data_IF_465216697660
#
_entry.id   IF_465216697660
#
_cell.length_a   1.000
_cell.length_b   1.000
_cell.length_c   1.000
_cell.angle_alpha   90.00
_cell.angle_beta   90.00
_cell.angle_gamma   90.00
#
_symmetry.space_group_name_H-M   'P 1'
#
loop_
_entity.id
_entity.type
_entity.pdbx_description
1 polymer ?
#
# COMPACT_ATOMS: atom_id res chain seq x y z
N UNK A 1 -48.79 16.65 -17.84
CA UNK A 1 -49.50 15.27 -17.53
C UNK A 1 -49.82 13.97 -18.09
N UNK A 2 -50.41 12.85 -17.62
CA UNK A 2 -50.43 11.26 -17.83
C UNK A 2 -49.01 10.81 -17.20
N UNK A 3 -48.92 10.24 -15.99
CA UNK A 3 -50.05 9.26 -15.07
C UNK A 3 -49.85 7.95 -15.18
N UNK A 4 -50.06 7.36 -14.48
CA UNK A 4 -49.75 5.68 -14.64
C UNK A 4 -48.69 4.88 -13.40
N UNK A 5 -49.28 4.51 -12.51
CA UNK A 5 -49.81 3.01 -12.26
C UNK A 5 -48.01 2.40 -11.46
N UNK A 6 -47.74 2.12 -10.17
CA UNK A 6 -48.98 0.80 -9.56
C UNK A 6 -48.52 0.84 -7.71
N UNK A 7 -49.43 0.49 -7.01
CA UNK A 7 -49.25 0.47 -5.62
C UNK A 7 -48.87 -0.67 -5.35
N UNK A 8 -47.88 -1.11 -4.42
CA UNK A 8 -47.32 -1.99 -3.83
C UNK A 8 -47.57 -1.88 -2.27
N UNK A 9 -48.63 -2.00 -2.18
CA UNK A 9 -49.13 -2.18 -0.40
C UNK A 9 -48.21 -3.68 0.28
N UNK A 10 -47.75 -3.65 1.51
CA UNK A 10 -47.46 -4.20 2.31
C UNK A 10 -46.61 -3.63 3.25
N UNK A 11 -47.36 -2.86 4.11
CA UNK A 11 -47.23 -3.52 5.62
C UNK A 11 -46.09 -4.42 6.45
N UNK A 12 -45.88 -3.38 6.81
CA UNK A 12 -44.75 -3.17 8.09
C UNK A 12 -45.61 -4.66 9.30
N UNK A 13 -45.05 -5.66 9.34
CA UNK A 13 -45.35 -6.55 10.21
C UNK A 13 -43.81 -6.69 11.12
N UNK A 14 -43.79 -6.77 11.94
CA UNK A 14 -42.89 -7.31 13.28
C UNK A 14 -41.24 -7.29 13.66
N UNK A 15 -40.61 -6.45 14.39
CA UNK A 15 -40.57 -6.55 15.57
C UNK A 15 -39.87 -7.47 15.48
N UNK A 16 -38.43 -7.51 15.78
CA UNK A 16 -37.66 -8.80 16.75
C UNK A 16 -36.26 -7.89 16.69
N UNK A 17 -35.50 -7.05 16.91
CA UNK A 17 -34.85 -6.52 18.52
C UNK A 17 -33.44 -7.75 18.22
N UNK A 18 -32.47 -6.60 18.68
CA UNK A 18 -31.16 -7.48 18.74
C UNK A 18 -30.41 -7.82 18.46
N UNK A 19 -29.12 -7.01 18.36
CA UNK A 19 -27.71 -7.55 18.85
C UNK A 19 -26.45 -7.08 17.81
N UNK A 20 -25.96 -6.01 18.23
CA UNK A 20 -24.98 -6.16 17.97
C UNK A 20 -23.80 -7.32 17.59
N UNK A 21 -23.41 -7.27 16.35
CA UNK A 21 -21.89 -7.68 16.18
C UNK A 21 -21.09 -7.61 15.03
N UNK A 22 -19.99 -6.34 15.22
CA UNK A 22 -18.70 -6.76 14.54
C UNK A 22 -18.17 -7.86 15.08
N UNK A 23 -17.38 -8.78 13.93
CA UNK A 23 -16.36 -8.55 13.48
C UNK A 23 -16.12 -9.18 11.81
N UNK A 24 -15.48 -8.49 10.64
CA UNK A 24 -13.90 -9.22 10.41
C UNK A 24 -14.33 -10.37 9.78
N UNK A 25 -13.37 -10.75 8.35
CA UNK A 25 -13.79 -11.82 7.80
C UNK A 25 -14.86 -11.74 7.24
N UNK A 26 -14.85 -11.52 5.45
CA UNK A 26 -14.41 -12.61 4.59
C UNK A 26 -14.16 -12.09 3.44
N UNK A 27 -13.27 -12.27 2.73
CA UNK A 27 -12.70 -11.90 1.12
C UNK A 27 -11.46 -12.29 0.53
N UNK A 28 -11.26 -13.90 0.46
CA UNK A 28 -10.07 -14.72 0.39
C UNK A 28 -9.65 -14.40 -1.03
N UNK A 29 -8.76 -13.92 -1.14
CA UNK A 29 -7.51 -14.62 -2.15
C UNK A 29 -6.65 -14.63 -1.63
N UNK A 30 -6.13 -16.53 -2.02
CA UNK A 30 -4.73 -16.66 -1.41
C UNK A 30 -3.64 -16.04 -2.34
N UNK A 31 -2.78 -15.19 -2.12
CA UNK A 31 -1.31 -14.80 -3.07
C UNK A 31 -1.19 -16.04 -2.89
N UNK A 32 -1.44 -16.32 -4.54
CA UNK A 32 -0.08 -17.27 -4.86
C UNK A 32 1.19 -17.48 -4.99
N UNK A 33 1.70 -18.65 -4.34
CA UNK A 33 3.20 -18.20 -4.19
C UNK A 33 4.15 -18.50 -5.13
N UNK A 34 3.82 -18.27 -6.55
CA UNK A 34 4.50 -18.44 -7.74
C UNK A 34 4.57 -17.16 -8.72
N UNK A 35 5.65 -15.99 -8.59
CA UNK A 35 5.89 -15.28 -9.11
C UNK A 35 7.81 -15.58 -9.47
N UNK A 36 8.34 -16.16 -10.28
CA UNK A 36 9.94 -15.93 -10.37
C UNK A 36 9.97 -14.72 -10.70
N UNK A 37 10.95 -14.03 -9.64
CA UNK A 37 11.32 -13.13 -9.00
C UNK A 37 11.81 -12.19 -10.51
N UNK A 38 11.14 -11.90 -11.53
CA UNK A 38 11.67 -11.17 -13.00
C UNK A 38 12.39 -10.16 -12.59
N UNK A 39 13.82 -10.11 -13.22
CA UNK A 39 14.60 -9.28 -13.24
C UNK A 39 13.64 -7.97 -13.28
N UNK A 40 13.96 -7.08 -12.68
CA UNK A 40 12.85 -5.83 -12.84
C UNK A 40 11.36 -5.43 -13.01
N UNK A 41 10.83 -6.09 -12.38
CA UNK A 41 9.41 -6.20 -12.63
C UNK A 41 9.08 -5.24 -10.73
N UNK A 42 8.06 -4.14 -11.43
CA UNK A 42 7.36 -3.26 -10.91
C UNK A 42 6.69 -3.99 -9.36
N UNK A 43 6.82 -4.04 -8.37
CA UNK A 43 6.00 -5.12 -7.28
C UNK A 43 5.95 -3.63 -6.29
N UNK A 44 5.04 -4.02 -5.43
CA UNK A 44 4.96 -3.37 -4.09
C UNK A 44 5.29 -4.31 -3.19
N UNK A 45 5.61 -3.70 -2.39
CA UNK A 45 6.67 -4.55 -1.34
C UNK A 45 6.43 -3.27 -0.23
N UNK A 46 6.65 -4.16 0.55
CA UNK A 46 5.75 -3.37 2.33
C UNK A 46 7.06 -3.00 2.86
N UNK A 47 6.64 -1.48 3.68
CA UNK A 47 8.38 -1.16 3.67
C UNK A 47 9.19 -1.95 4.90
N UNK A 48 8.18 -2.72 5.44
CA UNK A 48 8.74 -3.44 7.17
C UNK A 48 9.66 -4.74 6.99
N UNK A 49 9.33 -4.76 5.06
CA UNK A 49 10.40 -5.66 4.20
C UNK A 49 11.89 -5.16 4.07
N UNK A 50 11.67 -4.22 3.58
CA UNK A 50 12.39 -3.01 3.07
C UNK A 50 13.49 -2.53 3.95
N UNK A 51 14.76 -2.75 4.03
CA UNK A 51 15.81 -2.37 5.18
C UNK A 51 17.01 -0.86 4.63
N UNK A 52 17.39 -0.06 4.96
CA UNK A 52 18.17 0.69 4.57
C UNK A 52 19.04 -0.05 3.77
N UNK A 53 19.66 0.95 3.14
CA UNK A 53 21.43 0.85 2.55
C UNK A 53 22.46 1.02 3.72
N UNK A 54 23.40 -0.05 3.62
CA UNK A 54 24.60 0.28 4.27
C UNK A 54 25.13 1.31 3.97
N UNK A 55 24.95 1.94 2.73
CA UNK A 55 26.03 3.10 1.69
C UNK A 55 25.34 4.16 1.49
N UNK A 56 25.26 5.36 2.36
CA UNK A 56 24.55 6.26 2.17
C UNK A 56 25.38 7.46 2.46
N UNK A 57 26.59 7.86 1.20
CA UNK A 57 26.87 8.93 1.36
C UNK A 57 27.02 10.37 1.35
N UNK A 58 25.31 10.75 1.45
CA UNK A 58 24.71 12.06 1.27
C UNK A 58 23.99 12.32 2.98
N UNK A 59 24.42 12.96 3.81
CA UNK A 59 23.86 12.65 5.13
C UNK A 59 22.90 14.03 5.69
N UNK A 60 23.07 14.88 4.52
CA UNK A 60 22.37 15.97 4.32
C UNK A 60 20.76 16.02 3.76
N UNK A 61 20.36 15.51 4.28
CA UNK A 61 18.89 14.96 3.97
C UNK A 61 18.51 16.51 4.76
N UNK A 62 17.88 17.34 4.54
CA UNK A 62 16.88 18.62 4.87
C UNK A 62 15.78 17.90 5.30
N UNK A 63 15.31 18.01 6.68
CA UNK A 63 14.12 17.00 6.74
C UNK A 63 12.77 17.76 6.45
N UNK A 64 13.02 19.20 6.19
CA UNK A 64 11.78 20.12 5.18
C UNK A 64 11.80 19.47 4.44
N UNK A 65 12.31 19.22 3.39
CA UNK A 65 12.34 18.41 1.80
C UNK A 65 11.85 16.83 2.04
N UNK A 66 12.27 16.72 2.92
CA UNK A 66 11.19 15.18 3.04
C UNK A 66 10.05 15.25 3.91
N UNK A 67 9.70 15.91 4.61
CA UNK A 67 8.27 16.19 4.79
C UNK A 67 7.33 17.04 3.55
N UNK A 68 7.33 17.68 2.73
CA UNK A 68 7.44 17.93 2.22
C UNK A 68 7.01 16.84 0.78
N UNK A 69 8.12 15.81 0.39
CA UNK A 69 7.63 14.85 -0.35
C UNK A 69 6.92 13.92 0.03
N UNK A 70 6.56 13.61 1.78
CA UNK A 70 6.08 12.70 2.43
C UNK A 70 4.44 12.99 2.18
N UNK A 71 4.51 14.99 2.07
CA UNK A 71 3.24 15.43 1.90
C UNK A 71 2.32 15.07 0.56
N UNK A 72 3.17 15.33 -0.30
CA UNK A 72 3.20 14.94 -2.04
C UNK A 72 2.90 13.22 -1.94
N UNK A 73 3.37 12.83 -1.42
CA UNK A 73 3.32 10.85 -1.44
C UNK A 73 2.18 10.82 -1.11
N UNK A 74 1.18 11.27 -0.26
CA UNK A 74 0.14 10.93 0.47
C UNK A 74 -0.80 11.50 0.23
N UNK A 75 -0.46 12.45 -1.16
CA UNK A 75 -1.91 12.60 -1.75
C UNK A 75 -1.54 11.95 -3.10
N UNK A 76 -0.27 11.63 -3.84
CA UNK A 76 -0.20 11.37 -5.28
C UNK A 76 -0.06 9.92 -5.48
N UNK A 77 0.39 9.19 -3.79
CA UNK A 77 0.87 8.06 -3.59
C UNK A 77 3.10 8.17 -4.13
N UNK A 78 3.77 7.02 -4.35
CA UNK A 78 4.99 7.29 -4.88
C UNK A 78 5.22 6.97 -6.54
N UNK A 79 5.19 8.26 -7.11
CA UNK A 79 5.47 8.58 -8.39
C UNK A 79 6.05 7.45 -9.15
N UNK A 80 7.31 7.65 -8.44
CA UNK A 80 8.96 6.74 -9.07
C UNK A 80 8.73 5.54 -8.20
N UNK A 81 9.31 4.46 -8.51
CA UNK A 81 9.61 2.88 -7.76
C UNK A 81 10.91 3.61 -7.32
N UNK A 82 11.31 2.60 -5.90
CA UNK A 82 12.81 2.27 -5.55
C UNK A 82 13.31 1.20 -6.00
N UNK A 83 14.48 1.37 -6.19
CA UNK A 83 15.39 0.27 -6.11
C UNK A 83 15.78 -0.36 -5.02
N UNK A 84 15.76 -2.15 -5.20
CA UNK A 84 15.25 -2.52 -4.47
C UNK A 84 16.44 -4.16 -4.73
N UNK A 85 17.10 -4.91 -3.92
CA UNK A 85 17.58 -5.95 -4.10
C UNK A 85 17.22 -6.66 -3.17
N UNK A 86 16.63 -8.22 -3.13
CA UNK A 86 16.61 -9.35 -2.14
C UNK A 86 18.06 -9.93 -1.42
N UNK A 87 18.01 -9.77 -0.39
CA UNK A 87 19.07 -10.35 0.69
C UNK A 87 18.38 -11.51 1.30
N UNK A 88 17.62 -11.88 1.13
CA UNK A 88 16.89 -13.07 1.88
C UNK A 88 15.37 -13.33 1.50
N UNK A 89 14.66 -14.19 1.45
CA UNK A 89 13.16 -14.98 1.14
C UNK A 89 12.19 -13.42 1.48
N UNK A 90 12.57 -12.85 2.53
CA UNK A 90 10.86 -11.89 2.81
C UNK A 90 12.08 -10.87 2.96
N UNK A 91 13.30 -10.63 2.78
CA UNK A 91 14.00 -8.84 3.30
C UNK A 91 14.41 -8.59 2.06
N UNK A 92 14.76 -7.58 1.76
CA UNK A 92 14.94 -6.66 0.75
C UNK A 92 15.99 -5.26 1.15
N UNK A 93 16.96 -5.04 0.22
CA UNK A 93 17.88 -3.92 0.63
C UNK A 93 17.45 -2.29 -0.20
N UNK A 94 17.64 -1.44 0.00
CA UNK A 94 17.59 -0.41 -0.78
C UNK A 94 18.86 -0.18 -1.15
N UNK A 95 18.54 -0.30 -3.20
CA UNK A 95 20.00 0.32 -3.78
C UNK A 95 19.65 1.87 -3.80
N UNK A 96 18.72 2.38 -4.61
CA UNK A 96 18.13 3.39 -4.65
C UNK A 96 16.97 3.96 -4.49
N UNK A 97 16.75 5.22 -4.18
CA UNK A 97 15.82 5.96 -4.05
C UNK A 97 14.90 6.45 -2.22
N UNK A 98 16.47 6.18 -1.20
CA UNK A 98 16.02 6.06 0.59
C UNK A 98 15.54 7.25 0.83
N UNK A 99 15.20 8.09 0.19
CA UNK A 99 14.19 9.62 -0.15
C UNK A 99 12.97 8.92 -0.25
N UNK A 100 12.47 8.64 -0.66
CA UNK A 100 11.26 8.48 -1.15
C UNK A 100 10.53 7.30 -0.33
N UNK A 101 11.35 5.93 0.37
CA UNK A 101 11.46 4.80 1.02
C UNK A 101 11.02 5.80 2.24
N UNK A 102 11.88 6.91 2.96
CA UNK A 102 11.89 7.51 4.08
C UNK A 102 10.77 8.57 4.14
N UNK A 103 10.26 9.21 3.29
CA UNK A 103 8.72 9.79 3.02
C UNK A 103 7.69 9.01 2.94
N UNK A 104 7.72 7.73 2.58
CA UNK A 104 6.80 6.80 2.24
C UNK A 104 6.49 6.38 3.80
N UNK A 105 7.35 5.86 4.47
CA UNK A 105 6.66 5.70 6.14
C UNK A 105 6.44 7.06 6.84
N UNK A 106 7.04 8.29 6.45
CA UNK A 106 6.39 9.06 6.97
C UNK A 106 4.84 9.94 6.94
N UNK A 107 4.55 9.68 5.55
CA UNK A 107 3.46 9.49 4.76
C UNK A 107 2.22 8.58 5.37
N UNK A 108 2.40 7.74 5.53
CA UNK A 108 2.42 6.33 6.73
C UNK A 108 1.25 5.33 5.61
N UNK A 109 2.14 4.95 4.84
CA UNK A 109 2.11 3.75 3.56
C UNK A 109 2.55 2.70 3.97
N UNK A 110 1.94 1.78 4.03
CA UNK A 110 2.05 0.18 4.61
C UNK A 110 3.01 -0.23 3.39
N UNK A 111 2.72 -0.03 2.30
CA UNK A 111 3.63 -0.84 0.78
C UNK A 111 4.24 0.60 -0.22
N UNK A 112 5.11 0.02 -0.62
CA UNK A 112 5.59 1.27 -1.94
C UNK A 112 5.69 0.52 -3.39
N UNK A 113 5.69 1.05 -4.03
CA UNK A 113 6.39 0.93 -5.67
C UNK A 113 8.19 0.40 -5.16
N UNK A 114 8.31 -0.71 -5.79
CA UNK A 114 9.49 -1.34 -6.12
C UNK A 114 9.93 -1.89 -7.06
N UNK A 115 11.59 -1.89 -7.88
CA UNK A 115 11.61 -2.54 -9.24
C UNK A 115 13.04 -3.40 -8.12
N UNK A 116 12.78 -5.03 -8.27
CA UNK A 116 13.41 -6.00 -7.91
C UNK A 116 15.14 -6.10 -8.87
N UNK A 117 15.93 -6.01 -8.13
CA UNK A 117 17.18 -6.10 -9.61
C UNK A 117 18.13 -6.90 -8.46
N UNK A 118 17.97 -7.86 -8.51
CA UNK A 118 20.12 -8.62 -8.60
C UNK A 118 20.70 -7.92 -9.10
N UNK A 119 21.59 -7.59 -8.35
CA UNK A 119 22.51 -7.08 -8.43
C UNK A 119 24.00 -7.87 -8.76
#
# INVERSE_FOLDING_TARGET
>A
MAEGKRMGKGLDFLLSAGKKNKPAAEGGVPPSPESAVRDGELRHIPVDLIQRGKYQPRTDMHEEALGELAASIKQQGVMQPIVIRPISADRYEIIAGERRWRATQLAGLDSIPAIIKPV
#
